data_IF_731583920170
#
_entry.id   IF_731583920170
#
_cell.length_a   1.000
_cell.length_b   1.000
_cell.length_c   1.000
_cell.angle_alpha   90.00
_cell.angle_beta   90.00
_cell.angle_gamma   90.00
#
_symmetry.space_group_name_H-M   'P 1'
#
loop_
_entity.id
_entity.type
_entity.pdbx_description
1 polymer ?
#
# COMPACT_ATOMS: atom_id res chain seq x y z
N UNK A 1 13.22 4.47 3.26
CA UNK A 1 14.57 4.91 4.04
C UNK A 1 13.43 5.26 5.22
N UNK A 2 13.04 6.80 5.11
CA UNK A 2 12.60 7.67 6.70
C UNK A 2 11.70 6.41 7.39
N UNK A 3 10.85 5.93 6.91
CA UNK A 3 9.93 5.20 7.53
C UNK A 3 11.11 3.80 8.41
N UNK A 4 12.28 3.61 7.90
CA UNK A 4 12.73 2.31 8.36
C UNK A 4 13.10 3.07 9.66
N UNK A 5 13.86 4.28 9.56
CA UNK A 5 14.23 5.16 10.43
C UNK A 5 13.05 5.40 11.78
N UNK A 6 12.37 5.46 11.32
CA UNK A 6 11.58 5.54 12.27
C UNK A 6 10.66 4.34 13.26
N UNK A 7 10.75 3.41 12.52
CA UNK A 7 10.36 1.66 13.23
C UNK A 7 11.39 1.29 13.90
N UNK A 8 12.95 1.64 13.39
CA UNK A 8 14.05 1.13 13.61
C UNK A 8 14.12 1.51 15.32
N UNK A 9 13.64 2.69 15.72
CA UNK A 9 13.20 3.13 17.01
C UNK A 9 13.27 2.07 18.01
N UNK A 10 12.25 1.37 17.75
CA UNK A 10 12.17 0.20 19.16
C UNK A 10 12.61 -0.68 18.49
N UNK A 11 13.33 -0.96 19.75
CA UNK A 11 14.24 -2.01 20.07
C UNK A 11 13.93 -3.37 19.84
N UNK A 12 12.17 -3.53 19.45
CA UNK A 12 11.54 -4.73 18.67
C UNK A 12 11.32 -4.93 17.59
N UNK A 13 11.93 -3.73 16.76
CA UNK A 13 11.51 -3.73 15.58
C UNK A 13 12.37 -3.39 14.74
N UNK A 14 12.25 -4.56 13.58
CA UNK A 14 13.51 -4.35 12.63
C UNK A 14 12.37 -4.49 10.95
N UNK A 15 13.00 -4.08 10.43
CA UNK A 15 12.29 -2.87 9.20
C UNK A 15 13.51 -3.83 7.00
N UNK A 16 12.66 -4.69 6.74
CA UNK A 16 12.90 -5.06 6.13
C UNK A 16 12.07 -4.43 4.62
N UNK A 17 12.42 -3.96 3.65
CA UNK A 17 12.23 -3.50 2.68
C UNK A 17 12.76 -4.38 1.04
N UNK A 18 10.86 -5.28 0.89
CA UNK A 18 11.01 -5.82 -0.44
C UNK A 18 9.86 -5.46 -1.07
N UNK A 19 10.20 -5.95 -2.84
CA UNK A 19 9.14 -6.12 -3.35
C UNK A 19 8.63 -7.98 -3.56
N UNK A 20 7.88 -8.12 -3.23
CA UNK A 20 6.98 -9.62 -2.95
C UNK A 20 7.03 -10.64 -4.76
N UNK A 21 7.01 -9.67 -5.31
CA UNK A 21 6.86 -10.35 -6.81
C UNK A 21 8.56 -10.63 -7.39
N UNK A 22 9.34 -9.89 -6.60
CA UNK A 22 11.17 -10.03 -6.95
C UNK A 22 11.71 -11.30 -6.20
N UNK A 23 11.68 -12.20 -7.00
CA UNK A 23 11.91 -14.26 -6.70
C UNK A 23 13.40 -13.54 -5.62
N UNK A 24 14.04 -13.05 -6.20
CA UNK A 24 15.40 -12.92 -5.45
C UNK A 24 15.67 -11.93 -4.02
N UNK A 25 15.09 -11.48 -3.74
CA UNK A 25 14.52 -11.09 -2.90
C UNK A 25 14.10 -12.04 -2.04
N UNK A 26 12.48 -12.62 -2.23
CA UNK A 26 11.85 -13.02 -1.53
C UNK A 26 12.94 -14.57 -1.48
N UNK A 27 13.53 -14.93 -2.23
CA UNK A 27 14.48 -16.23 -1.73
C UNK A 27 15.40 -16.18 -0.78
N UNK A 28 16.04 -14.91 -0.45
CA UNK A 28 16.66 -14.85 1.01
C UNK A 28 15.92 -14.41 2.18
N UNK A 29 14.51 -14.02 1.71
CA UNK A 29 14.08 -13.28 3.25
C UNK A 29 14.13 -14.68 4.25
N UNK A 30 13.58 -15.56 3.79
CA UNK A 30 14.04 -16.81 5.30
C UNK A 30 15.34 -17.01 5.99
N UNK A 31 15.91 -16.87 5.16
CA UNK A 31 17.32 -16.83 5.74
C UNK A 31 17.64 -15.91 6.75
N UNK A 32 16.96 -14.45 6.26
CA UNK A 32 16.99 -13.13 6.77
C UNK A 32 16.15 -13.27 7.91
N UNK A 33 14.84 -13.27 7.92
CA UNK A 33 14.39 -13.90 9.38
C UNK A 33 14.80 -15.09 10.07
N UNK A 34 15.21 -15.97 9.96
CA UNK A 34 15.95 -16.53 10.69
C UNK A 34 17.38 -16.10 11.26
N UNK A 35 17.61 -15.30 10.25
CA UNK A 35 18.89 -14.10 10.91
C UNK A 35 18.87 -13.59 12.47
N UNK A 36 17.57 -12.62 12.11
CA UNK A 36 16.80 -11.85 12.94
C UNK A 36 15.75 -13.05 14.32
N UNK A 37 15.62 -13.80 14.07
CA UNK A 37 14.77 -14.44 15.34
C UNK A 37 16.11 -15.17 15.86
N UNK A 38 17.16 -15.54 15.75
CA UNK A 38 18.35 -16.13 16.45
C UNK A 38 19.15 -15.00 17.44
N UNK A 39 18.94 -13.37 16.43
CA UNK A 39 19.54 -12.12 17.41
C UNK A 39 18.63 -11.55 18.14
N UNK A 40 17.36 -12.01 18.55
CA UNK A 40 16.33 -11.26 19.04
C UNK A 40 15.90 -12.49 19.64
N UNK A 41 15.76 -13.50 19.69
CA UNK A 41 15.36 -14.46 20.53
C UNK A 41 16.82 -16.04 20.73
N UNK A 42 17.82 -15.58 21.64
CA UNK A 42 19.00 -15.98 21.50
C UNK A 42 19.14 -17.84 22.37
N UNK A 43 18.36 -17.66 23.05
CA UNK A 43 17.63 -18.82 24.13
C UNK A 43 16.85 -19.95 23.08
N UNK A 44 16.35 -19.29 22.16
CA UNK A 44 15.58 -20.39 21.44
C UNK A 44 16.23 -21.21 20.53
N UNK A 45 16.22 -22.62 20.90
CA UNK A 45 16.90 -23.61 19.81
C UNK A 45 16.00 -23.79 18.54
N UNK A 46 16.23 -22.84 17.45
CA UNK A 46 15.08 -23.43 16.62
C UNK A 46 15.86 -24.76 15.45
N UNK A 47 16.93 -25.60 15.71
CA UNK A 47 17.10 -26.80 14.88
C UNK A 47 15.68 -27.63 15.85
N UNK A 48 15.11 -27.79 16.87
CA UNK A 48 14.49 -28.34 17.47
C UNK A 48 13.19 -28.04 16.94
N UNK A 49 13.35 -26.53 17.02
CA UNK A 49 11.38 -25.93 17.38
C UNK A 49 11.69 -25.00 16.04
N UNK A 50 10.60 -24.88 15.43
CA UNK A 50 10.68 -24.01 13.98
C UNK A 50 10.20 -22.91 13.87
N UNK A 51 10.68 -21.88 13.74
CA UNK A 51 9.86 -20.54 13.92
C UNK A 51 8.66 -20.77 13.13
N UNK A 52 7.83 -20.51 14.15
CA UNK A 52 6.29 -19.98 13.85
C UNK A 52 5.84 -18.55 13.47
N UNK A 53 5.83 -17.95 12.28
CA UNK A 53 6.00 -16.55 11.58
C UNK A 53 4.62 -16.42 11.12
N UNK A 54 3.85 -15.48 11.52
CA UNK A 54 2.49 -15.01 11.16
C UNK A 54 2.59 -13.43 10.30
N UNK A 55 2.21 -13.80 8.50
CA UNK A 55 2.22 -12.29 8.12
C UNK A 55 0.82 -11.79 8.25
N UNK A 56 0.83 -10.67 8.55
CA UNK A 56 -0.32 -9.57 9.05
C UNK A 56 -0.22 -8.43 8.29
N UNK A 57 -1.71 -7.89 8.25
CA UNK A 57 -1.17 -6.34 7.68
C UNK A 57 -2.98 -6.50 6.70
N UNK A 58 -3.38 -4.93 6.48
CA UNK A 58 -4.57 -4.30 6.07
C UNK A 58 -4.43 -5.49 4.85
N UNK A 59 -5.85 -5.50 3.70
CA UNK A 59 -6.27 -5.69 2.60
C UNK A 59 -5.08 -5.19 1.56
N UNK A 60 -4.83 -6.28 0.29
CA UNK A 60 -3.88 -5.53 -0.39
C UNK A 60 -2.36 -5.62 -0.39
N UNK A 61 -1.71 -5.51 0.53
CA UNK A 61 -0.82 -5.37 1.14
C UNK A 61 0.47 -6.25 0.36
N UNK A 62 -0.15 -7.15 -0.26
CA UNK A 62 0.81 -8.23 -1.32
C UNK A 62 0.85 -9.45 0.50
N UNK A 63 0.25 -10.09 1.14
CA UNK A 63 0.70 -10.89 1.72
C UNK A 63 0.42 -12.05 1.64
N UNK A 64 -0.55 -12.64 0.15
CA UNK A 64 -0.75 -13.64 -0.10
C UNK A 64 0.24 -13.75 -1.42
N UNK A 65 0.85 -12.63 -2.25
CA UNK A 65 1.83 -12.65 -3.09
C UNK A 65 3.00 -12.99 -2.18
N UNK A 66 3.42 -12.42 -1.08
CA UNK A 66 4.50 -12.94 -0.34
C UNK A 66 4.62 -14.52 -0.20
N UNK A 67 3.20 -14.83 0.25
CA UNK A 67 3.08 -16.13 0.59
C UNK A 67 3.39 -17.34 -0.76
N UNK A 68 2.95 -16.84 -1.74
CA UNK A 68 2.89 -17.72 -3.18
C UNK A 68 4.31 -17.60 -3.24
N UNK A 69 5.18 -16.17 -3.05
CA UNK A 69 6.96 -16.29 -3.60
C UNK A 69 7.62 -17.20 -2.29
N UNK A 70 7.34 -16.95 -1.36
CA UNK A 70 7.95 -18.16 -0.43
C UNK A 70 7.79 -19.21 -0.78
N UNK A 71 6.56 -19.91 -0.97
CA UNK A 71 6.37 -21.19 -1.38
C UNK A 71 6.92 -22.02 -2.44
N UNK A 72 6.95 -20.46 -3.54
CA UNK A 72 7.59 -21.15 -4.69
C UNK A 72 6.53 -21.80 -5.84
N UNK A 73 4.89 -21.92 -5.39
CA UNK A 73 3.86 -22.23 -6.12
C UNK A 73 2.59 -21.26 -5.51
N UNK A 74 1.65 -21.45 -6.24
CA UNK A 74 0.17 -20.53 -6.12
C UNK A 74 -0.68 -21.69 -4.88
N UNK A 75 -0.62 -20.62 -3.75
CA UNK A 75 -1.38 -21.49 -2.75
C UNK A 75 -2.35 -20.53 -2.25
N UNK A 76 -2.49 -19.33 -2.13
CA UNK A 76 -3.66 -18.48 -2.33
C UNK A 76 -3.94 -17.71 -3.21
N UNK A 77 -4.88 -17.31 -3.68
CA UNK A 77 -5.64 -16.83 -4.62
C UNK A 77 -4.97 -15.54 -4.35
N UNK A 78 -4.73 -14.76 -5.24
CA UNK A 78 -3.90 -13.62 -5.31
C UNK A 78 -5.10 -12.41 -6.15
N UNK A 79 -5.73 -11.04 -6.13
CA UNK A 79 -6.41 -10.30 -6.44
C UNK A 79 -6.25 -8.74 -6.03
N UNK A 80 -6.74 -7.97 -6.69
CA UNK A 80 -6.98 -6.51 -6.23
C UNK A 80 -7.96 -6.24 -5.35
N UNK A 81 -9.02 -6.99 -5.35
CA UNK A 81 -9.91 -6.82 -4.31
C UNK A 81 -10.27 -6.87 -2.64
N UNK A 82 -9.90 -6.29 -1.98
CA UNK A 82 -10.27 -6.69 -0.43
C UNK A 82 -10.90 -7.50 -0.35
N UNK A 83 -10.27 -8.78 0.62
CA UNK A 83 -11.19 -9.73 1.02
C UNK A 83 -11.13 -10.89 0.02
N UNK A 84 -9.88 -10.89 -0.93
CA UNK A 84 -9.78 -12.19 -1.57
C UNK A 84 -9.07 -13.61 -0.62
N UNK A 85 -8.25 -13.25 0.16
CA UNK A 85 -8.02 -14.24 0.84
C UNK A 85 -8.51 -14.68 2.46
N UNK A 86 -9.46 -15.62 2.59
CA UNK A 86 -10.68 -15.78 3.25
C UNK A 86 -10.50 -16.75 4.05
N UNK A 87 -9.87 -17.84 4.47
CA UNK A 87 -9.15 -18.87 5.30
C UNK A 87 -7.69 -18.40 5.36
N UNK A 88 -7.29 -18.88 6.41
CA UNK A 88 -5.79 -18.97 7.39
C UNK A 88 -5.52 -20.02 6.42
N UNK A 89 -4.14 -19.55 6.23
CA UNK A 89 -3.19 -20.96 5.51
C UNK A 89 -1.98 -21.19 5.84
N UNK A 90 -1.76 -22.08 6.54
CA UNK A 90 -0.01 -22.35 6.83
C UNK A 90 1.14 -23.17 5.82
N UNK A 91 2.17 -22.74 6.01
CA UNK A 91 3.21 -23.77 4.76
C UNK A 91 4.15 -24.23 5.94
N UNK A 92 4.75 -24.98 5.55
CA UNK A 92 6.28 -25.29 6.44
C UNK A 92 7.49 -24.75 5.07
N UNK A 93 8.30 -24.05 5.76
CA UNK A 93 9.45 -23.32 4.35
C UNK A 93 10.48 -24.29 4.80
N UNK A 94 11.25 -24.96 3.75
CA UNK A 94 13.13 -25.58 3.86
C UNK A 94 13.60 -25.08 5.08
N UNK A 95 13.76 -24.14 5.23
CA UNK A 95 14.50 -23.21 6.44
C UNK A 95 14.27 -23.43 7.82
N UNK A 96 13.41 -24.23 8.24
CA UNK A 96 12.82 -24.73 9.96
C UNK A 96 12.06 -23.12 9.98
N UNK A 97 11.13 -22.66 8.95
CA UNK A 97 10.14 -21.25 9.23
C UNK A 97 8.48 -22.35 9.46
N UNK A 98 7.95 -22.29 9.78
CA UNK A 98 6.26 -22.68 9.48
C UNK A 98 5.77 -20.94 9.80
N UNK A 99 5.26 -20.83 8.33
CA UNK A 99 4.67 -19.88 7.70
C UNK A 99 3.18 -19.78 8.08
N UNK A 100 2.34 -18.66 8.71
CA UNK A 100 0.81 -18.47 8.41
C UNK A 100 0.21 -17.32 8.29
N UNK A 101 0.01 -17.66 6.85
CA UNK A 101 -0.94 -16.25 6.15
C UNK A 101 -2.18 -16.04 7.00
N UNK A 102 -2.75 -14.71 6.99
CA UNK A 102 -3.66 -14.58 7.73
C UNK A 102 -4.75 -13.49 6.28
N UNK A 103 -6.21 -13.51 6.97
CA UNK A 103 -7.26 -12.69 6.13
C UNK A 103 -6.53 -11.06 6.38
N UNK A 104 -7.18 -9.71 5.54
CA UNK A 104 -6.57 -8.82 6.20
C UNK A 104 -7.27 -8.16 6.72
N UNK A 105 -7.18 -7.49 7.64
CA UNK A 105 -7.94 -7.09 8.60
C UNK A 105 -7.81 -5.35 8.39
N UNK A 106 -9.19 -4.27 8.26
CA UNK A 106 -9.34 -2.93 8.71
C UNK A 106 -9.80 -2.87 10.02
N UNK A 107 -9.48 -2.00 10.36
CA UNK A 107 -9.99 -1.54 11.92
C UNK A 107 -11.39 -1.27 11.72
N UNK A 108 -12.44 -1.42 12.53
CA UNK A 108 -14.06 -0.98 12.19
C UNK A 108 -14.11 0.61 12.09
N UNK A 109 -13.35 1.12 12.93
CA UNK A 109 -13.47 2.92 13.08
C UNK A 109 -12.11 3.29 12.77
N UNK A 110 -12.02 4.20 11.57
CA UNK A 110 -10.49 5.19 11.33
C UNK A 110 -10.99 6.39 11.92
N UNK A 111 -10.31 6.62 12.95
CA UNK A 111 -10.64 8.31 13.86
C UNK A 111 -9.86 9.48 13.07
N UNK A 112 -8.94 8.63 11.74
CA UNK A 112 -8.12 9.99 11.30
C UNK A 112 -8.54 9.64 9.76
N UNK A 113 -8.95 10.89 9.46
CA UNK A 113 -9.50 10.83 7.95
C UNK A 113 -8.60 10.86 6.75
N UNK A 114 -7.18 11.27 6.90
CA UNK A 114 -6.25 11.57 6.02
C UNK A 114 -5.89 9.89 6.25
N UNK A 115 -5.96 9.05 7.08
CA UNK A 115 -5.99 7.19 7.06
C UNK A 115 -7.03 6.93 6.12
N UNK A 116 -7.89 7.50 6.68
CA UNK A 116 -9.13 6.73 5.44
C UNK A 116 -9.03 6.61 3.98
N UNK A 117 -8.85 8.07 3.39
CA UNK A 117 -8.22 8.31 2.28
C UNK A 117 -7.04 7.65 1.30
N UNK A 118 -6.12 7.84 2.27
CA UNK A 118 -4.99 6.83 1.43
C UNK A 118 -5.14 5.61 1.86
N UNK A 119 -5.72 4.73 2.75
CA UNK A 119 -6.19 3.62 2.51
C UNK A 119 -7.14 3.16 1.44
N UNK A 120 -8.16 4.16 0.98
CA UNK A 120 -8.90 4.10 -0.40
C UNK A 120 -7.77 4.25 -1.40
N UNK A 121 -7.30 5.52 -1.54
CA UNK A 121 -6.40 5.65 -2.70
C UNK A 121 -5.52 4.52 -2.93
N UNK A 122 -4.97 3.86 -1.80
CA UNK A 122 -4.06 2.50 -2.28
C UNK A 122 -4.69 1.04 -2.64
N UNK A 123 -5.55 1.21 -2.32
CA UNK A 123 -7.30 0.05 -2.86
C UNK A 123 -7.17 -1.13 -1.43
N UNK A 124 -6.58 -0.12 -0.20
CA UNK A 124 -7.18 -1.59 1.22
C UNK A 124 -8.83 -1.28 0.71
N UNK A 125 -9.69 -0.40 0.53
CA UNK A 125 -11.01 -0.21 1.00
C UNK A 125 -11.15 -1.10 -0.65
N UNK A 126 -12.78 -1.41 -0.21
CA UNK A 126 -13.69 -1.89 -1.14
C UNK A 126 -14.36 -0.30 -1.99
N UNK A 127 -13.77 -1.00 -3.57
CA UNK A 127 -14.58 0.33 -4.52
C UNK A 127 -15.75 0.58 -4.14
N UNK A 128 -17.00 -0.60 -3.74
CA UNK A 128 -18.26 -0.09 -3.20
C UNK A 128 -18.61 0.99 -1.95
N UNK A 129 -17.43 1.25 -1.20
CA UNK A 129 -17.61 1.52 0.14
C UNK A 129 -16.96 2.81 -0.15
N UNK A 130 -17.05 3.88 -0.83
CA UNK A 130 -15.98 4.65 -1.15
C UNK A 130 -16.82 5.99 -2.01
N UNK A 131 -16.73 6.91 -2.13
CA UNK A 131 -16.82 8.26 -3.44
C UNK A 131 -15.50 8.06 -3.89
N UNK A 132 -15.35 7.58 -5.36
CA UNK A 132 -14.58 7.45 -6.13
C UNK A 132 -13.81 8.81 -6.58
N UNK A 133 -14.92 9.54 -6.76
CA UNK A 133 -14.39 11.20 -6.77
C UNK A 133 -13.78 11.85 -5.46
N UNK A 134 -14.06 11.25 -4.35
CA UNK A 134 -13.83 12.22 -3.04
C UNK A 134 -12.21 11.67 -3.22
N UNK A 135 -12.25 10.66 -3.22
CA UNK A 135 -11.01 9.85 -3.32
C UNK A 135 -9.73 9.98 -3.94
N UNK A 136 -10.55 10.34 -4.98
CA UNK A 136 -9.48 10.80 -6.58
C UNK A 136 -8.95 12.33 -5.90
N UNK A 137 -10.04 13.28 -5.81
CA UNK A 137 -9.79 15.00 -5.40
C UNK A 137 -8.99 15.04 -4.16
N UNK A 138 -8.74 14.16 -3.12
CA UNK A 138 -7.63 13.98 -2.19
C UNK A 138 -6.29 13.43 -2.98
N UNK A 139 -6.41 12.27 -3.20
CA UNK A 139 -5.05 12.09 -4.75
C UNK A 139 -4.34 13.18 -5.20
N UNK A 140 -5.50 13.85 -6.11
CA UNK A 140 -5.19 14.81 -6.75
C UNK A 140 -4.03 16.06 -5.61
N UNK A 141 -5.23 16.73 -4.89
CA UNK A 141 -4.46 17.66 -3.93
C UNK A 141 -3.22 17.09 -3.50
N UNK A 142 -3.04 15.91 -2.74
CA UNK A 142 -1.77 15.45 -2.32
C UNK A 142 -0.78 15.56 -3.16
N UNK A 143 -1.20 15.11 -4.66
CA UNK A 143 0.15 14.74 -5.67
C UNK A 143 0.52 15.86 -6.47
N UNK A 144 -0.55 17.15 -6.61
CA UNK A 144 0.16 18.46 -6.64
C UNK A 144 0.93 18.85 -6.29
N UNK A 145 0.68 18.90 -4.65
CA UNK A 145 1.80 19.82 -3.39
C UNK A 145 2.84 18.60 -3.68
N UNK A 146 3.01 17.63 -3.37
CA UNK A 146 4.10 16.84 -3.34
C UNK A 146 4.74 16.31 -4.26
N UNK A 147 3.75 15.75 -5.28
CA UNK A 147 4.59 15.26 -6.71
C UNK A 147 4.13 15.93 -7.83
N UNK A 148 4.18 17.11 -8.10
CA UNK A 148 3.71 18.12 -9.41
C UNK A 148 4.88 17.21 -10.77
N UNK A 149 5.82 17.24 -10.65
CA UNK A 149 7.03 16.38 -12.01
C UNK A 149 6.38 15.65 -12.38
N UNK A 150 5.78 14.45 -11.42
CA UNK A 150 5.33 13.29 -11.81
C UNK A 150 4.01 13.21 -12.71
N UNK A 151 3.03 14.59 -12.29
CA UNK A 151 1.76 14.63 -12.93
C UNK A 151 2.04 14.82 -13.84
N UNK A 152 3.15 15.83 -14.24
CA UNK A 152 3.11 16.71 -15.57
C UNK A 152 4.30 15.85 -16.51
N UNK A 153 4.80 15.01 -15.77
CA UNK A 153 5.55 14.30 -17.07
C UNK A 153 4.51 12.76 -17.61
N UNK A 154 3.54 12.36 -16.67
CA UNK A 154 2.45 10.93 -16.97
C UNK A 154 1.37 11.68 -17.76
N UNK A 155 1.09 12.73 -17.52
CA UNK A 155 -0.21 13.70 -18.36
C UNK A 155 -0.17 14.16 -19.45
N UNK A 156 1.47 14.89 -19.63
CA UNK A 156 2.12 15.65 -20.36
C UNK A 156 1.34 17.18 -20.39
N UNK A 157 0.94 17.82 -19.09
CA UNK A 157 0.70 18.89 -18.79
C UNK A 157 1.23 19.95 -19.81
N UNK A 158 0.77 21.11 -20.12
CA UNK A 158 1.81 22.52 -20.93
C UNK A 158 2.06 23.07 -19.64
N UNK A 159 1.01 23.24 -18.53
CA UNK A 159 1.10 23.60 -16.70
C UNK A 159 0.76 23.17 -16.08
N UNK A 160 1.12 23.47 -14.57
CA UNK A 160 0.69 22.91 -13.72
C UNK A 160 -0.66 22.61 -13.36
N UNK A 161 -1.72 21.91 -13.30
CA UNK A 161 -3.02 22.40 -12.78
C UNK A 161 -3.15 22.76 -11.61
N UNK A 162 -3.95 23.91 -11.30
CA UNK A 162 -4.00 24.87 -10.34
C UNK A 162 -4.66 23.99 -8.65
N UNK A 163 -5.78 23.13 -9.37
CA UNK A 163 -6.61 22.28 -8.34
C UNK A 163 -6.59 21.28 -8.51
N UNK A 164 -7.32 20.21 -7.92
CA UNK A 164 -7.44 18.75 -7.71
C UNK A 164 -8.60 18.67 -9.08
N UNK A 165 -9.48 19.58 -8.70
CA UNK A 165 -10.33 19.98 -10.64
C UNK A 165 -9.79 20.09 -11.55
N UNK A 166 -9.05 21.05 -11.53
CA UNK A 166 -8.30 20.89 -12.80
C UNK A 166 -7.64 20.03 -13.52
N UNK A 167 -7.10 19.45 -12.56
CA UNK A 167 -6.05 18.11 -12.57
C UNK A 167 -7.14 16.67 -13.40
N UNK A 168 -8.12 16.59 -12.50
CA UNK A 168 -8.86 15.91 -13.08
C UNK A 168 -9.55 15.61 -14.37
N UNK A 169 -10.00 16.88 -14.74
CA UNK A 169 -10.68 17.54 -15.97
C UNK A 169 -9.30 17.30 -16.87
N UNK A 170 -8.05 17.60 -16.59
CA UNK A 170 -6.75 17.50 -17.50
C UNK A 170 -6.59 15.54 -17.37
N UNK A 171 -6.60 14.80 -16.63
CA UNK A 171 -6.76 13.58 -16.76
C UNK A 171 -8.09 13.03 -17.61
N UNK A 172 -9.54 13.26 -17.91
CA UNK A 172 -9.97 13.09 -18.15
C UNK A 172 -9.96 13.72 -19.68
N UNK A 173 -9.30 14.38 -20.13
CA UNK A 173 -9.59 14.81 -21.45
C UNK A 173 -8.50 13.87 -21.98
N UNK A 174 -7.63 13.44 -21.22
CA UNK A 174 -6.54 12.46 -22.74
C UNK A 174 -7.14 11.28 -22.49
N UNK A 175 -7.48 10.60 -21.99
CA UNK A 175 -8.27 9.19 -21.80
C UNK A 175 -9.87 9.46 -22.61
N UNK A 176 -10.17 10.66 -22.88
CA UNK A 176 -11.64 10.40 -23.92
C UNK A 176 -12.66 10.64 -23.20
N UNK A 177 -12.88 10.79 -21.32
CA UNK A 177 -13.89 10.20 -20.68
C UNK A 177 -14.99 11.96 -21.03
N UNK A 178 -15.85 11.67 -22.37
CA UNK A 178 -16.45 12.64 -22.79
C UNK A 178 -18.30 12.28 -22.08
N UNK A 179 -18.96 13.09 -22.02
CA UNK A 179 -20.13 12.60 -21.83
C UNK A 179 -20.73 12.94 -22.57
N UNK A 180 -22.32 13.47 -22.82
CA UNK A 180 -23.08 13.80 -23.53
C UNK A 180 -23.20 15.45 -23.60
N UNK A 181 -22.66 16.42 -24.80
CA UNK A 181 -22.18 17.60 -24.70
C UNK A 181 -21.11 18.02 -24.50
N UNK A 182 -20.33 17.26 -24.35
CA UNK A 182 -18.68 17.20 -24.82
C UNK A 182 -17.86 17.76 -23.14
N UNK A 183 -18.64 17.30 -22.03
CA UNK A 183 -18.95 17.73 -20.82
C UNK A 183 -17.45 16.56 -20.37
N UNK A 184 -16.59 16.74 -19.78
CA UNK A 184 -15.46 15.83 -19.22
C UNK A 184 -16.54 14.75 -17.49
N UNK A 185 -16.69 13.34 -17.89
CA UNK A 185 -16.42 12.41 -16.88
C UNK A 185 -15.92 12.13 -15.65
N UNK A 186 -16.13 13.01 -14.76
CA UNK A 186 -15.45 13.02 -13.33
C UNK A 186 -15.45 11.75 -12.99
N UNK A 187 -16.58 11.14 -12.77
CA UNK A 187 -15.86 9.63 -12.55
C UNK A 187 -14.73 9.02 -13.17
N UNK A 188 -14.92 8.93 -14.70
CA UNK A 188 -13.82 8.27 -14.92
C UNK A 188 -12.44 8.66 -15.07
N UNK A 189 -12.72 10.29 -14.87
CA UNK A 189 -11.34 10.71 -14.66
C UNK A 189 -10.52 10.12 -13.35
N UNK A 190 -11.29 10.45 -12.09
CA UNK A 190 -11.17 9.92 -10.79
C UNK A 190 -10.74 8.17 -11.00
N UNK A 191 -11.13 7.24 -12.10
CA UNK A 191 -10.74 6.19 -11.99
C UNK A 191 -9.28 6.03 -12.37
N UNK A 192 -9.00 6.57 -13.57
CA UNK A 192 -8.20 7.11 -14.42
C UNK A 192 -6.79 7.51 -13.13
N UNK A 193 -7.24 8.14 -12.66
CA UNK A 193 -6.00 8.87 -11.68
C UNK A 193 -5.77 7.59 -10.62
N UNK A 194 -6.43 6.97 -10.16
CA UNK A 194 -6.39 6.46 -9.08
C UNK A 194 -5.75 4.78 -9.93
N UNK A 195 -6.34 4.69 -11.15
CA UNK A 195 -5.90 3.33 -11.44
C UNK A 195 -4.29 3.20 -11.80
N UNK A 196 -3.72 4.64 -12.50
CA UNK A 196 -2.49 4.84 -12.53
C UNK A 196 -1.60 5.20 -11.49
N UNK A 197 -2.36 5.67 -10.65
CA UNK A 197 -1.37 5.75 -9.27
C UNK A 197 -1.40 4.32 -8.54
N UNK A 198 -2.28 3.69 -8.41
CA UNK A 198 -2.14 2.20 -8.26
C UNK A 198 -1.26 1.27 -8.86
N UNK A 199 -1.02 1.78 -10.28
CA UNK A 199 -0.57 0.70 -11.35
C UNK A 199 1.28 1.57 -11.20
N UNK A 200 1.59 2.12 -10.86
CA UNK A 200 2.87 2.63 -10.29
C UNK A 200 2.72 3.30 -11.57
N UNK A 201 2.12 4.21 -12.37
CA UNK A 201 2.47 5.11 -13.55
C UNK A 201 2.69 6.57 -13.37
N UNK A 202 2.58 6.99 -12.01
CA UNK A 202 3.05 8.01 -11.69
C UNK A 202 4.44 7.56 -11.01
N UNK A 203 5.30 6.76 -11.46
CA UNK A 203 6.50 6.71 -10.53
C UNK A 203 6.16 6.02 -8.90
N UNK A 204 7.32 6.40 -8.30
CA UNK A 204 7.33 6.08 -6.58
C UNK A 204 6.89 7.22 -5.80
N UNK A 205 5.53 6.81 -5.63
CA UNK A 205 4.76 7.44 -4.53
C UNK A 205 4.31 6.94 -3.33
N UNK A 206 4.77 7.80 -1.96
CA UNK A 206 4.52 7.43 -0.76
C UNK A 206 3.80 8.51 -0.24
N UNK A 207 1.87 7.95 0.23
CA UNK A 207 1.13 9.31 0.36
C UNK A 207 1.05 9.42 2.38
N UNK A 208 2.57 9.15 2.61
CA UNK A 208 3.06 9.77 3.82
C UNK A 208 4.45 9.41 3.91
N UNK A 209 4.76 10.08 5.07
CA UNK A 209 6.09 10.24 5.89
C UNK A 209 6.32 10.89 6.80
N UNK A 210 6.94 10.33 8.30
CA UNK A 210 7.01 10.32 9.56
C UNK A 210 6.80 11.73 9.89
N UNK A 211 7.18 12.80 9.28
CA UNK A 211 6.59 14.59 9.89
C UNK A 211 5.66 15.04 9.41
N UNK A 212 5.28 14.73 8.01
CA UNK A 212 3.53 14.85 7.67
C UNK A 212 2.59 13.84 8.18
N UNK A 213 2.65 12.95 9.09
CA UNK A 213 1.84 12.21 9.81
C UNK A 213 1.90 12.55 11.51
N UNK A 214 3.08 13.28 11.99
CA UNK A 214 3.44 13.54 13.00
C UNK A 214 2.38 15.19 13.30
N UNK A 215 2.93 16.07 12.34
CA UNK A 215 1.84 17.24 11.87
C UNK A 215 0.38 17.45 12.05
N UNK A 216 -0.03 16.29 11.18
CA UNK A 216 -1.46 16.06 10.93
C UNK A 216 -2.37 15.86 12.23
N UNK A 217 -1.42 14.71 13.35
CA UNK A 217 -1.96 14.91 14.84
C UNK A 217 -1.78 15.50 15.41
N UNK A 218 -0.82 16.52 15.69
CA UNK A 218 -0.96 17.64 16.04
C UNK A 218 -1.35 19.03 15.63
N UNK A 219 -2.28 19.04 14.57
CA UNK A 219 -2.93 19.95 14.16
C UNK A 219 -4.34 19.35 15.03
N UNK A 220 -4.78 18.49 14.62
CA UNK A 220 -5.74 17.06 14.85
C UNK A 220 -6.19 17.43 16.21
N UNK A 221 -5.37 17.69 17.24
CA UNK A 221 -5.44 17.44 18.23
C UNK A 221 -5.25 18.85 19.32
N UNK A 222 -5.16 19.86 18.40
CA UNK A 222 -5.33 21.17 18.58
C UNK A 222 -6.98 21.96 18.35
N UNK A 223 -7.49 20.69 17.45
CA UNK A 223 -8.98 21.28 17.20
C UNK A 223 -9.92 20.75 17.73
N UNK A 224 -9.51 19.39 18.68
CA UNK A 224 -10.65 18.89 19.81
C UNK A 224 -10.15 19.57 21.27
#
# INVERSE_FOLDING_TARGET
QQWIQYFEQDAGVKVLELIAERKNQVKQLPQQILALCRKMLPQRNLEKKPARVMILGIPNVGKSTLMNGLAGRVLAKVGNEPAVTKAQQKIVLGSGIQLLDTPGILWPRMDDENTGYRLAVTGAIKSTAMDYQDVAMYAADFLLKAYPEALMHRYKFKELPKDDVELLEGVGRIRGGLRAGGRIDMHKASEVLLHNLRGGELGRVSLEWPALVAEQQQNKNEEN
#
